data_IF_236831706385
#
_entry.id   IF_236831706385
#
_cell.length_a   1.000
_cell.length_b   1.000
_cell.length_c   1.000
_cell.angle_alpha   90.00
_cell.angle_beta   90.00
_cell.angle_gamma   90.00
#
_symmetry.space_group_name_H-M   'P 1'
#
loop_
_entity.id
_entity.type
_entity.pdbx_description
1 polymer ?
#
# COMPACT_ATOMS: atom_id res chain seq x y z
N UNK A 1 -0.02 -18.06 -31.61
CA UNK A 1 -0.30 -19.70 -32.01
C UNK A 1 0.06 -20.51 -30.82
N UNK A 2 1.10 -20.07 -29.93
CA UNK A 2 1.61 -20.67 -28.89
C UNK A 2 0.88 -20.96 -27.60
N UNK A 3 0.25 -19.54 -26.81
CA UNK A 3 -0.45 -19.27 -25.85
C UNK A 3 -1.51 -20.51 -25.92
N UNK A 4 -2.40 -20.63 -26.71
CA UNK A 4 -3.60 -21.42 -27.16
C UNK A 4 -2.97 -22.89 -26.74
N UNK A 5 -1.78 -23.18 -27.72
CA UNK A 5 -1.52 -24.79 -27.34
C UNK A 5 -1.15 -25.18 -26.33
N UNK A 6 -0.52 -24.00 -25.17
CA UNK A 6 -0.06 -24.22 -24.00
C UNK A 6 -0.74 -24.53 -22.85
N UNK A 7 -1.83 -23.71 -23.32
CA UNK A 7 -3.42 -24.00 -22.54
C UNK A 7 -4.52 -24.77 -22.60
N UNK A 8 -4.46 -25.07 -23.31
CA UNK A 8 -5.22 -26.61 -23.89
C UNK A 8 -4.40 -27.93 -23.68
N UNK A 9 -3.16 -27.55 -23.56
CA UNK A 9 -2.41 -29.00 -23.38
C UNK A 9 -2.63 -28.98 -21.84
N UNK A 10 -2.27 -28.01 -21.21
CA UNK A 10 -1.55 -28.03 -19.51
C UNK A 10 -2.80 -27.61 -18.38
N UNK A 11 -3.85 -27.00 -19.25
CA UNK A 11 -5.09 -26.33 -17.84
C UNK A 11 -6.33 -26.71 -18.45
N UNK A 12 -7.27 -27.41 -17.03
CA UNK A 12 -8.47 -28.22 -17.33
C UNK A 12 -8.91 -26.63 -18.28
N UNK A 13 -10.19 -27.69 -18.72
CA UNK A 13 -11.62 -26.68 -19.74
C UNK A 13 -11.95 -25.38 -18.76
N UNK A 14 -12.27 -26.05 -17.52
CA UNK A 14 -13.34 -25.25 -16.79
C UNK A 14 -12.50 -24.00 -16.12
N UNK A 15 -10.68 -23.42 -16.57
CA UNK A 15 -10.52 -22.66 -16.30
C UNK A 15 -10.24 -21.97 -18.05
N UNK A 16 -10.58 -22.11 -18.66
CA UNK A 16 -10.41 -21.60 -20.12
C UNK A 16 -12.06 -20.94 -20.34
N UNK A 17 -11.78 -19.66 -21.39
CA UNK A 17 -12.56 -18.93 -21.79
C UNK A 17 -12.23 -18.31 -22.98
N UNK A 18 -13.19 -17.96 -24.31
CA UNK A 18 -13.04 -16.99 -25.36
C UNK A 18 -13.11 -15.81 -24.86
N UNK A 19 -12.01 -15.15 -25.46
CA UNK A 19 -11.84 -13.64 -25.46
C UNK A 19 -11.97 -13.41 -26.37
N UNK A 20 -12.62 -12.08 -26.66
CA UNK A 20 -12.43 -11.12 -27.83
C UNK A 20 -10.83 -10.04 -27.52
N UNK A 21 -9.90 -10.59 -28.03
CA UNK A 21 -8.64 -9.09 -27.75
C UNK A 21 -8.91 -8.54 -28.91
N UNK A 22 -8.57 -7.20 -28.94
CA UNK A 22 -8.63 -6.16 -29.51
C UNK A 22 -7.23 -5.81 -30.15
N UNK A 23 -6.81 -5.03 -31.52
CA UNK A 23 -5.47 -4.88 -32.27
C UNK A 23 -4.28 -6.28 -32.21
N UNK A 24 -5.34 -7.31 -32.85
CA UNK A 24 -4.52 -8.29 -32.89
C UNK A 24 -3.47 -9.11 -33.91
N UNK A 25 -3.96 -8.28 -34.99
CA UNK A 25 -3.81 -8.06 -36.78
C UNK A 25 -3.91 -6.79 -37.64
N UNK A 26 -3.15 -5.99 -38.02
CA UNK A 26 -2.97 -4.74 -38.98
C UNK A 26 -3.42 -5.29 -40.45
N UNK A 27 -4.69 -5.10 -40.64
CA UNK A 27 -5.43 -4.80 -42.03
C UNK A 27 -4.58 -3.48 -42.58
N UNK A 28 -3.96 -3.88 -43.78
CA UNK A 28 -3.28 -3.24 -44.53
C UNK A 28 -3.90 -2.35 -45.51
N UNK A 29 -5.21 -3.12 -45.95
CA UNK A 29 -6.06 -2.58 -46.68
C UNK A 29 -6.70 -1.32 -46.32
N UNK A 30 -7.63 -1.90 -45.18
CA UNK A 30 -8.42 -1.23 -44.66
C UNK A 30 -7.99 0.09 -43.65
N UNK A 31 -6.52 -0.48 -43.29
CA UNK A 31 -5.61 0.42 -42.43
C UNK A 31 -5.94 0.68 -41.20
N UNK A 32 -6.45 -0.90 -41.14
CA UNK A 32 -7.07 -0.46 -39.16
C UNK A 32 -6.71 -2.01 -38.32
N UNK A 33 -7.01 -1.98 -37.14
CA UNK A 33 -6.71 -2.83 -36.38
C UNK A 33 -7.70 -3.71 -36.20
N UNK A 34 -7.62 -5.37 -36.52
CA UNK A 34 -8.55 -6.48 -36.60
C UNK A 34 -8.73 -6.90 -35.29
N UNK A 35 -9.70 -7.28 -34.44
CA UNK A 35 -10.18 -8.09 -33.45
C UNK A 35 -10.27 -9.87 -33.40
N UNK A 36 -9.47 -10.52 -32.58
CA UNK A 36 -9.75 -11.82 -33.24
C UNK A 36 -9.89 -12.46 -31.43
N UNK A 37 -10.80 -13.96 -31.93
CA UNK A 37 -11.28 -14.41 -30.52
C UNK A 37 -10.27 -15.51 -30.13
N UNK A 38 -10.12 -15.48 -29.07
CA UNK A 38 -9.03 -16.26 -28.47
C UNK A 38 -9.54 -17.22 -27.43
N UNK A 39 -9.27 -18.61 -27.44
CA UNK A 39 -9.25 -19.45 -26.13
C UNK A 39 -7.79 -19.43 -25.46
N UNK A 40 -8.29 -18.88 -23.85
CA UNK A 40 -7.33 -18.12 -22.75
C UNK A 40 -7.90 -18.88 -21.45
N UNK A 41 -6.43 -18.95 -20.77
CA UNK A 41 -7.01 -19.09 -19.30
C UNK A 41 -7.81 -17.74 -18.57
N UNK A 42 -8.56 -18.38 -17.70
CA UNK A 42 -9.36 -16.89 -16.95
C UNK A 42 -9.17 -16.73 -14.98
N UNK A 43 -9.12 -15.93 -14.87
CA UNK A 43 -9.28 -15.56 -13.73
C UNK A 43 -9.68 -14.31 -12.90
N UNK A 44 -11.11 -14.24 -12.24
CA UNK A 44 -12.17 -13.40 -12.04
C UNK A 44 -11.99 -12.15 -13.07
N UNK A 45 -12.99 -13.14 -13.88
CA UNK A 45 -13.51 -12.67 -15.07
C UNK A 45 -12.73 -11.99 -16.21
N UNK A 46 -11.31 -11.97 -15.71
CA UNK A 46 -10.28 -11.72 -17.12
C UNK A 46 -9.38 -12.89 -17.70
N UNK A 47 -8.76 -12.43 -18.74
CA UNK A 47 -7.83 -13.47 -19.45
C UNK A 47 -6.45 -13.67 -19.05
N UNK A 48 -5.49 -13.95 -18.41
CA UNK A 48 -4.49 -14.77 -18.53
C UNK A 48 -3.62 -15.06 -19.45
N UNK A 49 -2.62 -14.14 -18.97
CA UNK A 49 -1.17 -14.96 -20.12
C UNK A 49 0.00 -15.54 -19.14
N UNK A 50 0.07 -16.79 -19.92
CA UNK A 50 1.14 -17.51 -19.35
C UNK A 50 2.27 -17.57 -19.90
N UNK A 51 3.77 -16.86 -19.43
CA UNK A 51 4.39 -16.00 -19.76
C UNK A 51 5.24 -17.29 -19.35
N UNK A 52 6.47 -18.23 -20.28
CA UNK A 52 7.23 -19.15 -20.04
C UNK A 52 8.30 -18.59 -19.09
N UNK A 53 8.58 -19.44 -17.51
CA UNK A 53 9.34 -19.09 -16.33
C UNK A 53 10.85 -18.61 -17.38
N UNK A 54 11.11 -19.39 -18.28
CA UNK A 54 12.56 -19.51 -18.87
C UNK A 54 12.78 -17.66 -19.21
N UNK A 55 11.98 -16.88 -19.71
CA UNK A 55 11.79 -15.58 -19.87
C UNK A 55 11.71 -14.46 -18.88
N UNK A 56 10.97 -15.14 -17.34
CA UNK A 56 11.08 -14.16 -16.43
C UNK A 56 12.62 -13.90 -15.87
N UNK A 57 12.69 -12.55 -16.42
CA UNK A 57 14.22 -12.26 -15.75
C UNK A 57 13.96 -10.50 -14.98
N UNK A 58 14.35 -10.58 -13.57
CA UNK A 58 13.94 -9.50 -12.82
C UNK A 58 14.93 -8.38 -13.59
N UNK A 59 16.26 -8.42 -13.86
CA UNK A 59 17.17 -7.82 -14.02
C UNK A 59 16.95 -7.16 -15.76
N UNK A 60 17.88 -6.32 -16.04
CA UNK A 60 18.14 -5.98 -17.40
C UNK A 60 18.34 -7.53 -18.13
N UNK A 61 17.98 -7.25 -19.83
CA UNK A 61 18.42 -7.93 -20.93
C UNK A 61 19.56 -8.58 -20.51
N UNK A 62 20.41 -9.51 -20.63
CA UNK A 62 21.72 -10.16 -20.96
C UNK A 62 22.47 -9.29 -22.39
N UNK A 63 22.26 -8.89 -23.15
CA UNK A 63 22.36 -7.62 -24.07
C UNK A 63 21.47 -6.34 -23.59
N UNK A 64 22.42 -5.87 -23.19
CA UNK A 64 21.57 -4.29 -22.82
C UNK A 64 22.57 -3.43 -22.17
N UNK A 65 21.94 -1.54 -22.32
CA UNK A 65 22.56 -0.46 -22.65
C UNK A 65 23.54 -0.53 -21.52
N UNK A 66 23.03 -0.55 -19.90
CA UNK A 66 23.26 -0.24 -18.91
C UNK A 66 25.00 -1.41 -19.03
N UNK A 67 24.51 -2.93 -19.31
CA UNK A 67 25.71 -3.77 -20.15
C UNK A 67 26.59 -3.17 -20.39
N UNK A 68 26.24 -2.32 -21.31
CA UNK A 68 27.45 -1.87 -22.69
C UNK A 68 28.27 -0.72 -21.74
N UNK A 69 27.50 -0.06 -20.81
CA UNK A 69 28.35 1.83 -20.42
C UNK A 69 28.97 0.96 -19.15
N UNK A 70 28.87 -0.62 -18.47
CA UNK A 70 29.46 -0.83 -17.54
C UNK A 70 31.22 -1.45 -17.37
N UNK A 71 30.57 -2.55 -18.59
CA UNK A 71 31.53 -3.06 -19.56
C UNK A 71 32.56 -2.29 -20.42
N UNK A 72 31.77 -0.62 -20.93
CA UNK A 72 32.64 -0.15 -21.63
C UNK A 72 34.18 -0.23 -22.02
N UNK A 73 35.12 -0.42 -20.96
CA UNK A 73 36.44 -0.62 -21.29
C UNK A 73 36.65 -1.36 -21.25
N UNK A 74 36.76 -2.83 -20.96
CA UNK A 74 36.62 -4.18 -21.40
C UNK A 74 36.27 -4.37 -22.60
N UNK A 75 35.25 -3.79 -23.81
CA UNK A 75 34.61 -3.82 -24.96
C UNK A 75 35.52 -3.43 -25.91
N UNK A 76 36.21 -1.58 -25.35
CA UNK A 76 37.13 -1.14 -26.27
C UNK A 76 38.60 -2.14 -26.61
N UNK A 77 38.72 -2.67 -25.60
CA UNK A 77 39.90 -3.85 -25.59
C UNK A 77 39.84 -5.43 -26.67
N UNK A 78 38.77 -5.60 -26.97
CA UNK A 78 38.08 -6.32 -27.63
C UNK A 78 37.63 -5.68 -29.13
N UNK A 79 38.03 -4.35 -29.28
CA UNK A 79 37.95 -3.77 -31.07
C UNK A 79 39.30 -4.65 -31.66
N UNK A 80 38.91 -5.12 -32.75
CA UNK A 80 40.00 -6.17 -33.37
C UNK A 80 40.66 -5.17 -34.56
N UNK A 81 39.91 -3.68 -34.55
CA UNK A 81 40.96 -2.58 -35.50
C UNK A 81 41.37 -1.59 -34.87
N UNK A 82 42.56 -2.15 -35.00
CA UNK A 82 43.73 -0.75 -33.85
C UNK A 82 43.09 0.40 -34.05
N UNK A 83 42.74 1.02 -35.06
CA UNK A 83 42.38 2.66 -35.71
C UNK A 83 41.32 2.51 -35.23
N UNK A 84 40.91 2.25 -35.08
CA UNK A 84 38.99 2.06 -34.11
C UNK A 84 39.83 2.70 -33.08
N UNK A 85 40.36 1.09 -32.04
CA UNK A 85 40.67 0.80 -30.41
C UNK A 85 41.00 2.16 -30.16
N UNK A 86 41.96 2.88 -30.64
CA UNK A 86 42.96 3.82 -30.57
C UNK A 86 42.01 5.10 -30.45
N UNK A 87 41.40 5.60 -31.51
CA UNK A 87 40.26 6.40 -31.68
C UNK A 87 39.48 6.43 -30.30
N UNK A 88 38.85 5.36 -30.45
CA UNK A 88 37.63 5.15 -28.92
C UNK A 88 38.46 5.44 -27.73
N UNK A 89 39.92 4.80 -27.46
CA UNK A 89 40.66 4.64 -26.33
C UNK A 89 40.51 6.12 -25.57
N UNK A 90 40.92 7.20 -27.06
CA UNK A 90 41.56 8.66 -26.58
C UNK A 90 40.63 9.16 -26.42
N UNK A 91 39.11 9.52 -27.36
CA UNK A 91 38.35 9.86 -26.73
C UNK A 91 37.58 9.52 -25.36
N UNK A 92 37.66 8.14 -24.93
CA UNK A 92 36.56 7.91 -23.88
C UNK A 92 37.59 8.70 -22.59
N UNK A 93 39.43 8.88 -22.87
CA UNK A 93 40.08 9.01 -21.69
C UNK A 93 39.95 10.62 -21.71
N UNK A 94 40.13 11.17 -22.57
CA UNK A 94 39.87 12.69 -23.39
C UNK A 94 38.75 12.83 -22.60
N UNK A 95 37.87 12.43 -22.49
CA UNK A 95 36.28 12.72 -21.68
C UNK A 95 35.55 12.70 -20.35
N UNK A 96 37.12 12.64 -19.89
CA UNK A 96 37.15 11.85 -18.15
C UNK A 96 38.16 13.30 -17.74
N UNK A 97 37.18 13.46 -16.29
CA UNK A 97 38.03 14.21 -15.37
C UNK A 97 39.48 14.53 -15.37
N UNK A 98 40.63 15.26 -15.09
CA UNK A 98 42.11 14.72 -15.09
C UNK A 98 42.46 14.43 -13.66
N UNK A 99 41.50 14.56 -12.75
CA UNK A 99 41.94 13.97 -11.43
C UNK A 99 39.89 13.67 -10.93
N UNK A 100 40.31 12.81 -9.72
CA UNK A 100 38.97 12.87 -9.09
C UNK A 100 38.05 11.99 -9.42
N UNK A 101 37.86 10.83 -10.49
CA UNK A 101 37.24 10.35 -11.48
C UNK A 101 36.07 9.49 -10.71
N UNK A 102 35.21 9.64 -11.23
CA UNK A 102 33.44 9.31 -10.49
C UNK A 102 33.17 8.68 -10.93
N UNK A 103 32.47 7.38 -10.22
CA UNK A 103 31.39 6.24 -11.26
C UNK A 103 30.50 7.03 -12.13
N UNK A 104 30.08 7.91 -12.43
CA UNK A 104 29.12 8.60 -12.87
C UNK A 104 30.16 9.29 -14.06
N UNK A 105 30.93 10.00 -14.16
CA UNK A 105 31.68 10.58 -14.87
C UNK A 105 32.32 9.45 -16.16
N UNK A 106 32.61 8.24 -15.48
CA UNK A 106 33.07 7.34 -16.43
C UNK A 106 31.62 6.71 -17.13
N UNK A 107 30.44 6.73 -16.55
CA UNK A 107 29.40 6.38 -17.14
C UNK A 107 28.99 7.32 -18.50
N UNK A 108 29.03 8.53 -18.00
CA UNK A 108 28.77 10.13 -19.14
C UNK A 108 29.77 9.75 -20.34
N UNK A 109 31.02 9.45 -20.04
CA UNK A 109 32.71 9.53 -20.81
C UNK A 109 32.20 8.14 -22.08
N UNK A 110 31.16 6.90 -21.30
CA UNK A 110 30.98 5.61 -21.92
C UNK A 110 29.85 6.38 -22.88
N UNK A 111 28.40 6.98 -22.39
CA UNK A 111 27.62 7.51 -23.70
C UNK A 111 27.63 8.38 -24.67
N UNK A 112 29.13 9.41 -24.30
CA UNK A 112 29.17 9.94 -25.53
C UNK A 112 30.45 9.40 -26.42
N UNK A 113 31.33 8.20 -25.75
CA UNK A 113 31.90 7.70 -26.78
C UNK A 113 31.19 6.69 -27.76
N UNK A 114 29.83 5.97 -27.09
CA UNK A 114 28.94 5.05 -27.94
C UNK A 114 28.18 5.57 -29.10
N UNK A 115 27.44 7.13 -28.55
CA UNK A 115 27.38 8.53 -29.11
C UNK A 115 28.09 8.67 -30.42
N UNK A 116 29.38 8.96 -30.31
CA UNK A 116 30.50 8.87 -31.59
C UNK A 116 30.37 8.11 -32.37
N UNK A 117 30.80 7.02 -31.42
CA UNK A 117 31.12 5.84 -32.26
C UNK A 117 30.16 4.66 -31.94
N UNK A 118 29.06 4.77 -32.72
CA UNK A 118 28.39 3.72 -32.69
C UNK A 118 28.34 2.32 -32.93
N UNK A 119 29.50 2.30 -33.68
CA UNK A 119 29.88 0.78 -34.04
C UNK A 119 30.33 -0.12 -33.22
N UNK A 120 30.61 0.25 -32.20
CA UNK A 120 31.66 -0.12 -30.59
C UNK A 120 29.90 -1.35 -30.25
N UNK A 121 28.84 -1.17 -30.17
CA UNK A 121 27.36 -1.45 -30.25
C UNK A 121 27.66 -3.02 -30.87
N UNK A 122 28.26 -3.22 -32.15
CA UNK A 122 28.37 -4.45 -32.98
C UNK A 122 29.52 -5.53 -32.46
N UNK A 123 30.66 -4.77 -31.34
CA UNK A 123 31.60 -5.33 -30.98
C UNK A 123 30.78 -5.83 -29.35
N UNK A 124 30.45 -5.00 -28.88
CA UNK A 124 29.12 -5.40 -27.57
C UNK A 124 28.19 -6.71 -27.83
N UNK A 125 27.54 -6.76 -29.14
CA UNK A 125 27.06 -8.02 -29.38
C UNK A 125 27.52 -9.36 -29.69
N UNK A 126 28.85 -9.41 -29.98
CA UNK A 126 29.32 -9.99 -30.51
C UNK A 126 30.42 -10.72 -29.45
N UNK A 127 31.04 -9.72 -28.44
CA UNK A 127 31.37 -10.24 -27.53
C UNK A 127 30.41 -10.95 -26.36
N UNK A 128 29.20 -10.29 -26.03
CA UNK A 128 28.42 -10.81 -25.77
C UNK A 128 27.90 -12.64 -25.88
N UNK A 129 27.22 -12.72 -27.76
CA UNK A 129 27.28 -13.66 -28.32
C UNK A 129 28.37 -15.06 -28.25
N UNK A 130 29.78 -14.60 -27.92
CA UNK A 130 30.85 -15.71 -27.80
C UNK A 130 30.21 -15.78 -25.81
N UNK A 131 29.95 -15.16 -24.99
CA UNK A 131 29.79 -15.00 -23.92
C UNK A 131 28.55 -15.87 -23.64
N UNK A 132 27.48 -16.39 -24.14
CA UNK A 132 25.95 -16.56 -24.60
C UNK A 132 25.84 -17.89 -23.80
N UNK A 133 26.73 -19.21 -23.17
CA UNK A 133 26.69 -19.95 -22.64
C UNK A 133 26.79 -19.99 -21.18
N UNK A 134 27.45 -18.96 -20.70
CA UNK A 134 27.89 -18.54 -18.91
C UNK A 134 26.62 -17.59 -19.00
N UNK A 135 26.13 -16.99 -19.56
CA UNK A 135 25.06 -15.79 -19.19
C UNK A 135 23.81 -16.35 -19.13
N UNK A 136 23.47 -17.74 -19.96
CA UNK A 136 22.40 -18.65 -19.97
C UNK A 136 22.50 -18.97 -18.74
N UNK A 137 23.84 -19.60 -18.10
CA UNK A 137 23.55 -20.69 -16.86
C UNK A 137 23.48 -19.62 -15.81
N UNK A 138 23.85 -18.33 -15.68
CA UNK A 138 23.94 -17.35 -14.65
C UNK A 138 22.06 -17.06 -14.52
N UNK A 139 21.57 -17.07 -15.60
CA UNK A 139 20.58 -16.50 -16.14
C UNK A 139 19.14 -17.66 -15.61
N UNK A 140 19.76 -18.67 -15.45
CA UNK A 140 19.05 -20.41 -14.90
C UNK A 140 19.20 -20.32 -13.47
N UNK A 141 20.61 -19.82 -12.85
CA UNK A 141 20.72 -19.87 -11.45
C UNK A 141 20.10 -18.75 -10.98
N UNK A 142 19.77 -18.04 -11.46
CA UNK A 142 18.85 -16.32 -11.42
C UNK A 142 17.45 -16.82 -10.97
N UNK A 143 16.37 -17.83 -12.00
CA UNK A 143 16.09 -17.93 -11.96
C UNK A 143 15.51 -19.31 -11.18
N UNK A 144 16.18 -19.52 -10.41
CA UNK A 144 16.11 -20.82 -9.34
C UNK A 144 16.02 -20.71 -8.26
N UNK A 145 16.87 -19.59 -7.99
CA UNK A 145 17.04 -18.80 -6.51
C UNK A 145 16.09 -17.88 -6.35
N UNK A 146 15.43 -17.27 -7.75
CA UNK A 146 13.44 -16.35 -7.61
C UNK A 146 12.41 -17.93 -6.82
N UNK A 147 12.55 -18.62 -7.67
CA UNK A 147 11.67 -19.84 -7.27
C UNK A 147 11.60 -20.40 -6.05
N UNK A 148 12.99 -20.29 -5.85
CA UNK A 148 13.40 -21.13 -4.54
C UNK A 148 12.99 -20.41 -3.61
N UNK A 149 13.62 -18.57 -3.28
CA UNK A 149 12.90 -18.14 -2.26
C UNK A 149 11.39 -17.55 -2.62
N UNK A 150 10.97 -17.23 -3.38
CA UNK A 150 9.15 -16.35 -3.59
C UNK A 150 8.46 -17.73 -3.60
N UNK A 151 8.53 -18.75 -4.35
CA UNK A 151 7.89 -20.01 -4.28
C UNK A 151 7.75 -21.09 -2.78
N UNK A 152 8.84 -21.66 -2.96
CA UNK A 152 9.39 -22.69 -2.13
C UNK A 152 9.53 -21.84 -0.24
N UNK A 153 9.82 -21.07 -0.54
CA UNK A 153 10.45 -20.75 1.12
C UNK A 153 9.15 -19.53 1.88
N UNK A 154 8.94 -18.85 1.24
CA UNK A 154 7.46 -18.10 1.75
C UNK A 154 6.75 -18.94 1.57
N UNK A 155 6.23 -19.75 1.14
CA UNK A 155 4.66 -20.31 1.27
C UNK A 155 4.92 -21.54 1.94
N UNK A 156 6.50 -21.98 2.45
CA UNK A 156 6.62 -22.66 3.59
C UNK A 156 6.52 -21.69 4.89
N UNK A 157 7.06 -20.39 4.74
CA UNK A 157 7.08 -20.05 5.55
C UNK A 157 4.80 -19.10 6.23
N UNK A 158 4.50 -19.11 5.07
CA UNK A 158 3.20 -18.71 5.29
C UNK A 158 2.13 -20.03 6.08
N UNK A 159 2.75 -21.05 5.19
CA UNK A 159 1.75 -22.45 6.17
C UNK A 159 2.48 -22.75 7.34
N UNK A 160 3.58 -22.51 8.01
CA UNK A 160 3.72 -22.14 9.44
C UNK A 160 3.67 -21.32 10.25
N UNK A 161 3.37 -20.05 9.60
CA UNK A 161 2.65 -18.81 10.32
C UNK A 161 1.02 -19.41 10.58
N UNK A 162 0.48 -19.85 9.37
CA UNK A 162 -0.99 -20.54 9.45
C UNK A 162 -1.23 -21.81 10.21
N UNK A 163 -0.26 -22.24 10.42
CA UNK A 163 0.39 -23.48 11.56
C UNK A 163 0.36 -23.23 13.33
N UNK A 164 0.93 -22.05 12.90
CA UNK A 164 0.50 -21.49 14.63
C UNK A 164 0.07 -20.75 14.85
N UNK A 165 0.26 -20.16 16.14
CA UNK A 165 -0.88 -19.08 17.06
C UNK A 165 -0.83 -17.74 16.40
N UNK A 166 -0.09 -17.52 15.68
CA UNK A 166 0.68 -16.15 14.93
C UNK A 166 -1.49 -15.59 14.33
N UNK A 167 -1.81 -15.83 14.00
CA UNK A 167 -3.09 -15.54 13.00
C UNK A 167 -4.29 -16.02 14.18
N UNK A 168 -3.89 -16.59 15.57
CA UNK A 168 -5.23 -16.87 16.18
C UNK A 168 -5.78 -15.82 17.27
N UNK A 169 -4.60 -14.90 17.54
CA UNK A 169 -5.12 -14.03 18.28
C UNK A 169 -6.26 -13.09 17.77
N UNK A 170 -7.65 -13.20 18.40
CA UNK A 170 -8.71 -12.42 18.68
C UNK A 170 -8.74 -11.33 18.75
N UNK A 171 -8.37 -10.35 17.29
CA UNK A 171 -8.15 -9.41 17.21
C UNK A 171 -9.34 -8.44 16.62
N UNK A 172 -9.50 -7.42 17.52
CA UNK A 172 -11.14 -6.71 17.36
C UNK A 172 -10.64 -5.40 17.89
N UNK A 173 -10.27 -4.63 17.03
CA UNK A 173 -10.05 -2.84 17.38
C UNK A 173 -11.32 -2.36 17.44
N UNK A 174 -12.85 -2.91 17.25
CA UNK A 174 -13.80 -2.15 17.52
C UNK A 174 -13.87 -2.82 19.39
N UNK A 175 -13.84 -3.78 19.46
CA UNK A 175 -13.84 -4.18 21.12
C UNK A 175 -12.82 -3.25 21.88
N UNK A 176 -11.34 -3.28 21.45
CA UNK A 176 -10.47 -2.98 22.27
C UNK A 176 -10.65 -0.83 22.27
N UNK A 177 -11.26 -0.71 21.57
CA UNK A 177 -11.81 0.70 21.13
C UNK A 177 -12.77 1.18 22.09
N UNK A 178 -14.32 0.40 21.81
CA UNK A 178 -15.03 0.40 23.18
C UNK A 178 -14.41 0.36 24.81
N UNK A 179 -13.80 -0.97 25.02
CA UNK A 179 -13.16 -0.95 26.32
C UNK A 179 -12.32 0.43 26.31
N UNK A 180 -11.68 1.31 25.68
CA UNK A 180 -10.88 2.33 26.31
C UNK A 180 -11.52 3.68 26.42
N UNK A 181 -12.91 3.44 25.48
CA UNK A 181 -14.11 4.38 25.59
C UNK A 181 -14.66 4.64 26.64
N UNK A 182 -15.13 3.19 26.94
CA UNK A 182 -15.68 2.75 28.38
C UNK A 182 -14.90 3.25 29.77
N UNK A 183 -13.56 3.05 29.62
CA UNK A 183 -12.77 3.29 30.65
C UNK A 183 -13.16 5.09 30.44
N UNK A 184 -12.34 5.71 29.75
CA UNK A 184 -12.48 7.06 29.80
C UNK A 184 -14.22 7.38 30.49
N UNK A 185 -15.38 7.10 29.88
CA UNK A 185 -16.42 7.31 30.37
C UNK A 185 -16.68 6.95 31.59
N UNK A 186 -16.25 6.16 31.98
CA UNK A 186 -16.26 5.44 33.85
C UNK A 186 -15.38 6.98 34.60
N UNK A 187 -14.33 7.24 33.94
CA UNK A 187 -13.09 8.38 34.59
C UNK A 187 -14.26 9.37 34.67
N UNK A 188 -14.40 10.08 33.79
CA UNK A 188 -15.36 11.16 34.05
C UNK A 188 -16.54 11.85 34.53
N UNK A 189 -17.60 10.14 34.58
CA UNK A 189 -18.50 10.28 34.81
C UNK A 189 -18.45 10.31 36.65
N UNK A 190 -17.63 9.10 36.81
CA UNK A 190 -17.83 8.55 38.15
C UNK A 190 -16.34 8.65 39.08
N UNK A 191 -15.08 8.81 38.30
CA UNK A 191 -14.36 9.21 39.32
C UNK A 191 -13.15 10.89 40.02
N UNK A 192 -14.92 11.92 38.97
CA UNK A 192 -14.61 13.30 38.96
C UNK A 192 -13.68 13.50 38.30
N UNK A 193 -13.59 13.30 37.00
CA UNK A 193 -12.83 13.00 36.10
C UNK A 193 -13.15 14.33 34.74
N UNK A 194 -14.79 14.38 34.99
CA UNK A 194 -15.36 15.85 34.01
C UNK A 194 -14.82 16.73 34.86
N UNK A 195 -13.89 16.93 36.23
CA UNK A 195 -13.53 18.21 36.58
C UNK A 195 -12.37 18.86 35.45
N UNK A 196 -11.63 17.97 35.10
CA UNK A 196 -10.75 18.05 33.90
C UNK A 196 -11.10 18.60 32.69
N UNK A 197 -13.12 18.85 32.74
CA UNK A 197 -12.93 19.19 31.82
C UNK A 197 -13.89 20.78 31.85
N UNK A 198 -13.22 21.40 32.85
CA UNK A 198 -13.66 22.37 33.06
C UNK A 198 -12.20 23.69 33.66
N UNK A 199 -12.31 24.75 32.54
CA UNK A 199 -11.35 25.49 32.90
C UNK A 199 -12.11 26.99 33.20
N UNK A 200 -11.65 27.63 34.38
CA UNK A 200 -12.01 28.77 35.28
C UNK A 200 -13.74 28.75 35.40
N UNK A 201 -13.94 27.41 35.94
CA UNK A 201 -15.50 27.43 35.75
C UNK A 201 -16.08 26.79 34.37
N UNK A 202 -15.94 26.96 33.32
CA UNK A 202 -16.18 27.50 32.10
C UNK A 202 -15.83 25.82 31.44
N UNK A 203 -17.04 24.78 30.91
CA UNK A 203 -16.46 24.00 30.78
C UNK A 203 -15.68 24.14 28.84
N UNK A 204 -15.31 22.56 28.73
CA UNK A 204 -14.23 22.82 27.56
C UNK A 204 -14.63 23.13 26.25
N UNK A 205 -13.61 23.93 25.37
CA UNK A 205 -14.32 24.61 24.46
C UNK A 205 -14.42 23.63 22.85
N UNK A 206 -13.20 22.82 23.08
CA UNK A 206 -12.77 22.05 21.79
C UNK A 206 -12.63 20.20 22.00
N UNK A 207 -12.69 20.18 20.57
CA UNK A 207 -12.95 18.78 20.79
C UNK A 207 -11.19 18.37 20.88
N UNK A 208 -10.10 19.10 20.72
CA UNK A 208 -9.02 18.68 20.65
C UNK A 208 -8.24 18.39 21.63
N UNK A 209 -9.12 19.29 22.74
CA UNK A 209 -8.76 19.04 24.64
C UNK A 209 -9.38 17.34 24.80
N UNK A 210 -10.36 17.38 24.28
CA UNK A 210 -11.02 15.78 24.58
C UNK A 210 -9.94 14.63 23.86
N UNK A 211 -9.65 15.01 22.78
CA UNK A 211 -8.83 13.75 21.79
C UNK A 211 -7.04 13.70 22.76
N UNK A 212 -6.88 14.96 23.22
CA UNK A 212 -5.77 14.65 23.83
C UNK A 212 -6.16 13.57 25.17
N UNK A 213 -7.02 13.72 25.51
CA UNK A 213 -7.24 12.93 27.06
C UNK A 213 -7.63 11.68 26.61
N UNK A 214 -8.36 11.56 25.36
CA UNK A 214 -8.38 9.90 25.11
C UNK A 214 -7.13 9.47 24.97
N UNK A 215 -6.35 10.09 23.91
CA UNK A 215 -5.33 9.35 23.52
C UNK A 215 -3.71 8.83 24.92
N UNK A 216 -3.99 9.68 26.02
CA UNK A 216 -3.62 9.41 27.06
C UNK A 216 -3.69 7.76 27.74
N UNK A 217 -4.92 7.80 27.44
CA UNK A 217 -5.87 6.09 27.69
C UNK A 217 -5.34 4.93 26.89
N UNK A 218 -4.46 4.96 25.75
CA UNK A 218 -4.06 4.35 24.86
C UNK A 218 -2.21 4.16 25.06
N UNK A 219 -2.45 3.42 26.49
CA UNK A 219 -1.19 2.27 26.75
C UNK A 219 -0.93 1.08 26.80
N UNK A 220 0.11 0.75 26.73
CA UNK A 220 0.59 -1.13 26.78
C UNK A 220 -0.64 -1.78 25.94
N UNK A 221 -0.73 -1.55 24.81
CA UNK A 221 -1.69 -2.66 23.66
C UNK A 221 -0.72 -3.14 22.37
N UNK A 222 -0.89 -3.72 22.07
CA UNK A 222 -0.85 -4.58 20.89
C UNK A 222 -1.15 -4.05 19.45
N UNK A 223 -2.37 -2.84 19.36
CA UNK A 223 -3.23 -2.58 18.25
C UNK A 223 -1.96 -1.03 17.85
N UNK A 224 -1.93 -0.90 16.75
CA UNK A 224 -1.76 0.61 16.47
C UNK A 224 -2.97 1.27 17.05
N UNK A 225 -2.31 2.59 17.30
CA UNK A 225 -3.66 3.79 17.61
C UNK A 225 -2.94 5.00 17.02
N UNK A 226 -3.56 5.49 15.87
CA UNK A 226 -3.24 6.69 15.43
C UNK A 226 -4.13 8.23 15.28
N UNK A 227 -3.89 9.16 15.47
CA UNK A 227 -4.56 10.83 16.22
C UNK A 227 -4.36 11.31 14.65
N UNK A 228 -5.29 11.88 13.99
CA UNK A 228 -5.45 13.06 13.36
C UNK A 228 -5.08 12.35 11.92
N UNK A 229 -5.37 10.86 11.55
CA UNK A 229 -5.05 10.60 10.50
C UNK A 229 -5.68 10.84 8.86
N UNK A 230 -5.34 11.46 8.09
CA UNK A 230 -5.68 11.90 6.68
C UNK A 230 -5.11 11.09 5.63
N UNK A 231 -6.61 10.12 5.26
CA UNK A 231 -6.15 9.79 4.00
C UNK A 231 -7.03 10.21 2.80
N UNK A 232 -6.93 11.40 2.87
CA UNK A 232 -7.51 12.50 1.44
C UNK A 232 -8.59 12.49 1.23
N UNK A 233 -9.64 12.39 2.20
CA UNK A 233 -10.96 12.52 1.92
C UNK A 233 -11.46 13.22 4.07
N UNK A 234 -10.63 13.46 4.42
CA UNK A 234 -11.08 14.11 5.66
C UNK A 234 -9.99 13.48 6.97
N UNK A 235 -9.50 14.27 7.89
CA UNK A 235 -8.96 13.40 9.09
C UNK A 235 -10.20 12.85 10.19
N UNK A 236 -9.61 11.53 10.21
CA UNK A 236 -10.34 10.92 11.33
C UNK A 236 -10.27 11.16 12.69
N UNK A 237 -10.60 11.76 13.70
CA UNK A 237 -10.01 11.57 14.82
C UNK A 237 -9.01 10.50 15.54
N UNK A 238 -9.60 9.25 15.39
CA UNK A 238 -8.54 8.33 15.52
C UNK A 238 -8.91 7.03 14.64
N UNK A 239 -7.90 6.29 14.27
CA UNK A 239 -7.63 4.90 13.83
C UNK A 239 -7.07 4.00 14.95
N UNK A 240 -7.86 2.72 15.48
CA UNK A 240 -7.48 1.33 16.07
C UNK A 240 -7.25 0.30 15.05
N UNK A 241 -5.89 -0.15 15.18
CA UNK A 241 -5.80 -1.22 13.73
C UNK A 241 -5.39 -2.67 14.65
N UNK A 242 -5.63 -3.66 14.22
CA UNK A 242 -4.50 -4.48 14.20
C UNK A 242 -4.26 -5.32 12.83
N UNK A 243 -3.10 -4.55 12.27
CA UNK A 243 -2.85 -4.49 11.02
C UNK A 243 -4.14 -3.97 9.71
N UNK A 244 -3.66 -4.40 8.68
CA UNK A 244 -4.41 -3.93 7.61
C UNK A 244 -6.28 -4.40 7.53
N UNK A 245 -6.41 -5.65 8.22
CA UNK A 245 -7.47 -6.34 7.76
C UNK A 245 -8.83 -6.16 9.23
N UNK A 246 -7.82 -5.69 10.67
CA UNK A 246 -8.78 -5.21 11.48
C UNK A 246 -8.41 -3.46 11.52
N UNK A 247 -9.50 -2.68 11.36
CA UNK A 247 -9.76 -1.28 11.44
C UNK A 247 -10.81 -0.98 11.80
N UNK A 248 -10.58 0.08 12.96
CA UNK A 248 -11.75 0.72 13.43
C UNK A 248 -11.69 2.32 13.44
N UNK A 249 -12.69 3.26 13.56
CA UNK A 249 -12.65 4.30 13.51
C UNK A 249 -13.36 4.86 14.78
N UNK A 250 -12.87 6.14 15.39
CA UNK A 250 -13.42 6.64 16.93
C UNK A 250 -13.73 7.88 16.34
N UNK A 251 -14.72 8.95 16.54
CA UNK A 251 -14.75 10.15 16.22
C UNK A 251 -15.34 10.74 17.67
N UNK A 252 -14.86 11.95 18.11
CA UNK A 252 -15.12 12.87 19.15
C UNK A 252 -16.37 13.97 18.90
N UNK A 253 -17.43 14.42 19.47
CA UNK A 253 -18.42 15.35 19.33
C UNK A 253 -18.45 15.87 20.44
N UNK A 254 -18.78 17.14 20.09
CA UNK A 254 -19.20 18.28 21.46
C UNK A 254 -20.74 18.44 21.11
N UNK A 255 -21.58 17.88 22.06
CA UNK A 255 -23.19 18.69 21.72
C UNK A 255 -23.53 19.79 21.31
N UNK A 256 -22.82 20.59 21.27
CA UNK A 256 -22.91 22.13 21.18
C UNK A 256 -22.38 22.30 19.67
N UNK A 257 -22.02 21.15 19.21
CA UNK A 257 -21.38 21.32 17.80
C UNK A 257 -22.63 21.74 16.72
N UNK A 258 -23.10 22.34 15.77
CA UNK A 258 -23.73 22.83 15.06
C UNK A 258 -23.94 22.00 14.06
N UNK A 259 -23.03 21.22 13.36
CA UNK A 259 -23.34 20.04 12.81
C UNK A 259 -23.41 18.47 13.09
N UNK A 260 -24.14 18.11 14.33
CA UNK A 260 -23.64 17.23 15.69
C UNK A 260 -25.08 16.31 14.53
N UNK A 261 -26.04 16.94 14.17
CA UNK A 261 -27.27 16.30 13.99
C UNK A 261 -27.00 15.85 11.82
N UNK A 262 -26.17 16.18 11.49
CA UNK A 262 -25.78 16.17 10.33
C UNK A 262 -24.50 15.02 9.90
N UNK A 263 -24.07 15.18 11.25
CA UNK A 263 -23.00 14.36 11.55
C UNK A 263 -23.73 12.86 12.19
N UNK A 264 -24.41 12.78 12.87
CA UNK A 264 -24.89 11.79 13.52
C UNK A 264 -26.05 10.90 12.08
N UNK A 265 -26.37 11.81 11.52
CA UNK A 265 -26.90 11.53 9.97
C UNK A 265 -26.09 10.51 9.31
N UNK A 266 -24.89 10.90 8.99
CA UNK A 266 -24.29 10.63 7.82
C UNK A 266 -23.13 9.40 8.26
N UNK A 267 -23.64 9.14 9.29
CA UNK A 267 -22.77 7.36 10.31
C UNK A 267 -22.37 7.07 8.79
N UNK A 268 -23.39 6.39 8.21
CA UNK A 268 -23.89 5.08 7.36
C UNK A 268 -22.45 4.85 6.23
N UNK A 269 -21.87 6.18 5.75
CA UNK A 269 -21.58 5.75 4.24
C UNK A 269 -20.33 6.75 3.50
N UNK A 270 -19.21 7.74 4.85
CA UNK A 270 -18.51 8.04 4.15
C UNK A 270 -17.25 7.65 4.79
N UNK A 271 -17.35 7.23 6.08
CA UNK A 271 -16.06 6.57 6.86
C UNK A 271 -15.60 5.13 6.66
N UNK A 272 -16.36 4.39 6.45
CA UNK A 272 -15.96 3.08 6.05
C UNK A 272 -15.23 2.90 4.99
N UNK A 273 -15.53 3.51 3.94
CA UNK A 273 -15.24 3.14 2.54
C UNK A 273 -13.21 3.91 2.35
N UNK A 274 -13.49 5.07 3.53
CA UNK A 274 -12.59 5.67 3.30
C UNK A 274 -10.57 5.22 4.06
N UNK A 275 -11.12 4.84 5.32
CA UNK A 275 -10.28 4.15 5.93
C UNK A 275 -10.34 2.91 5.74
N UNK A 276 -10.69 2.08 4.95
CA UNK A 276 -10.98 0.69 4.88
C UNK A 276 -11.08 0.17 6.21
N UNK A 277 -11.78 0.58 6.77
CA UNK A 277 -12.68 0.35 8.34
C UNK A 277 -13.37 -1.45 8.62
N UNK A 278 -12.97 -2.08 8.96
CA UNK A 278 -13.72 -3.56 9.33
C UNK A 278 -14.81 -3.65 10.33
N UNK A 279 -14.69 -2.47 10.90
CA UNK A 279 -15.93 -2.41 11.74
C UNK A 279 -16.39 -1.11 11.63
N UNK A 280 -18.01 -0.96 12.20
CA UNK A 280 -18.75 0.09 12.33
C UNK A 280 -17.75 1.72 12.93
N UNK A 281 -17.91 2.65 12.51
CA UNK A 281 -17.40 3.53 13.33
C UNK A 281 -18.17 3.95 14.77
N UNK A 282 -17.09 4.43 15.79
CA UNK A 282 -17.68 4.60 17.27
C UNK A 282 -17.58 6.30 17.21
N UNK A 283 -18.66 6.68 17.57
CA UNK A 283 -19.09 8.33 17.83
C UNK A 283 -19.06 8.40 19.29
N UNK A 284 -18.23 9.32 20.17
CA UNK A 284 -18.21 9.72 20.96
C UNK A 284 -18.85 10.94 21.35
N UNK A 285 -20.08 11.26 22.02
CA UNK A 285 -20.36 12.29 22.16
C UNK A 285 -20.49 13.14 23.61
N UNK A 286 -19.74 13.96 24.06
CA UNK A 286 -20.01 14.75 25.12
C UNK A 286 -21.16 15.70 25.56
N UNK A 287 -21.54 15.75 26.71
CA UNK A 287 -22.70 16.95 27.14
C UNK A 287 -22.12 16.86 28.27
N UNK A 288 -22.43 18.44 28.68
CA UNK A 288 -22.52 19.32 30.15
C UNK A 288 -23.36 19.73 31.09
N UNK A 289 -24.70 19.51 30.43
CA UNK A 289 -25.64 19.63 30.79
C UNK A 289 -27.34 19.01 30.03
N UNK A 290 -28.12 19.18 31.12
CA UNK A 290 -29.30 18.07 30.55
C UNK A 290 -30.22 18.79 29.45
N UNK A 291 -29.97 19.69 28.81
CA UNK A 291 -30.14 20.55 27.53
C UNK A 291 -29.64 20.19 26.56
N UNK A 292 -28.46 19.73 26.59
CA UNK A 292 -27.59 19.37 25.66
C UNK A 292 -28.32 17.54 25.31
N UNK A 293 -27.96 17.19 26.88
CA UNK A 293 -28.35 15.39 26.61
C UNK A 293 -29.81 15.33 25.42
N UNK A 294 -31.11 16.29 26.03
CA UNK A 294 -32.34 16.40 25.65
C UNK A 294 -31.92 16.43 24.14
N UNK A 295 -31.40 17.84 23.44
CA UNK A 295 -31.12 17.78 22.07
C UNK A 295 -30.76 16.52 21.62
N UNK A 296 -29.43 15.81 22.08
CA UNK A 296 -28.80 14.79 21.70
C UNK A 296 -30.07 13.62 21.21
N UNK A 297 -30.91 13.03 22.32
CA UNK A 297 -31.58 12.20 22.57
C UNK A 297 -32.62 12.31 21.44
N UNK A 298 -33.10 13.65 21.13
CA UNK A 298 -34.09 13.94 19.85
C UNK A 298 -33.71 13.69 18.58
N UNK A 299 -32.40 13.91 18.58
CA UNK A 299 -31.45 13.44 17.41
C UNK A 299 -31.80 11.62 17.17
N UNK A 300 -31.68 11.36 17.86
CA UNK A 300 -31.11 9.75 17.95
C UNK A 300 -32.88 9.36 17.85
N UNK A 301 -33.87 10.01 18.38
CA UNK A 301 -35.20 9.42 18.51
C UNK A 301 -35.56 9.47 16.79
N UNK A 302 -35.12 10.98 16.36
CA UNK A 302 -35.75 11.57 15.21
C UNK A 302 -35.48 10.31 14.07
N UNK A 303 -33.77 9.73 13.80
CA UNK A 303 -33.38 9.26 13.29
C UNK A 303 -33.19 7.55 13.36
N UNK A 304 -33.96 7.31 14.56
CA UNK A 304 -34.50 6.16 15.07
C UNK A 304 -32.67 4.89 15.29
N UNK A 305 -32.01 5.48 15.91
CA UNK A 305 -30.98 5.37 15.96
C UNK A 305 -30.48 5.30 17.79
N UNK A 306 -31.60 5.45 18.29
CA UNK A 306 -31.42 5.70 20.03
C UNK A 306 -30.66 4.41 20.69
N UNK A 307 -30.75 3.17 20.21
CA UNK A 307 -30.29 1.91 21.04
C UNK A 307 -28.98 1.96 19.62
N UNK A 308 -28.71 2.38 19.04
CA UNK A 308 -27.17 2.42 18.62
C UNK A 308 -26.07 2.40 19.25
N UNK A 309 -25.36 1.08 19.36
CA UNK A 309 -23.97 0.84 20.34
C UNK A 309 -22.98 1.44 19.71
N UNK A 310 -22.76 1.84 18.35
CA UNK A 310 -22.34 2.88 18.44
C UNK A 310 -21.57 3.68 18.80
N UNK A 311 -23.02 4.43 18.92
CA UNK A 311 -22.76 5.63 19.66
C UNK A 311 -22.80 5.74 20.94
N UNK A 312 -21.86 6.51 21.71
CA UNK A 312 -21.46 6.44 23.19
C UNK A 312 -21.29 7.90 23.48
N UNK A 313 -22.49 7.99 24.92
CA UNK A 313 -22.76 9.69 25.16
C UNK A 313 -21.71 9.50 26.04
N UNK A 314 -21.66 10.45 26.55
CA UNK A 314 -20.60 10.71 27.80
C UNK A 314 -21.12 12.17 28.69
N UNK A 315 -21.47 11.97 29.56
CA UNK A 315 -21.97 12.97 30.49
C UNK A 315 -20.68 13.81 31.22
N UNK A 316 -20.44 14.70 31.12
CA UNK A 316 -19.27 15.56 31.01
C UNK A 316 -19.96 16.37 32.13
N UNK A 317 -21.24 16.61 32.82
CA UNK A 317 -21.75 18.29 33.49
C UNK A 317 -21.20 17.69 35.19
N UNK A 318 -20.93 18.70 35.68
CA UNK A 318 -20.63 18.57 37.34
C UNK A 318 -21.65 17.49 38.44
N UNK A 319 -20.93 16.97 38.48
CA UNK A 319 -21.54 16.12 39.98
C UNK A 319 -21.56 16.61 41.28
N UNK A 320 -22.96 16.34 41.81
CA UNK A 320 -22.92 17.34 43.80
C UNK A 320 -21.52 15.70 44.14
N UNK A 321 -21.22 17.14 45.12
CA UNK A 321 -20.18 16.05 46.07
C UNK A 321 -21.28 14.88 46.50
N UNK A 322 -20.98 13.79 47.06
CA UNK A 322 -21.49 12.71 47.69
C UNK A 322 -21.60 13.29 49.65
N UNK A 323 -20.99 13.85 49.74
CA UNK A 323 -20.77 14.58 51.20
C UNK A 323 -21.70 15.93 51.78
N UNK A 324 -22.77 15.97 50.72
CA UNK A 324 -23.39 17.30 50.77
C UNK A 324 -24.84 16.70 50.65
N UNK A 325 -25.12 15.18 50.32
CA UNK A 325 -26.73 14.82 49.76
C UNK A 325 -27.03 14.35 50.91
#
# INVERSE_FOLDING_TARGET
MQQRQLATKNISSNFLQEFMLEKVEFNYETMTWKAKKFLLPKFNNDYVLLTPCEILTKDDAWISQNGLIEDFSHIISCVTNDELRDKLSNYFTNSLPLENVRKTDLRNAAINSIDKFPQIINYYVQEQEKNRDLAKKDNIEKINNTQTLFVNQLTSLANLLNSSDFYKTSTNSYIEGMKRIEHLKHVIENQNGWRLLYLSGKPVGKEEDLQLMFKLTWFATAYSFDSEVNNGRGPADFIVSYGSKDKSVIEFKLAKSSSLEKNIINQAEIYSDAAKATHPPIKVIFYFNNEEYLKIKKYLIKHEILDCKDIVLIDASPKESASKA
#
